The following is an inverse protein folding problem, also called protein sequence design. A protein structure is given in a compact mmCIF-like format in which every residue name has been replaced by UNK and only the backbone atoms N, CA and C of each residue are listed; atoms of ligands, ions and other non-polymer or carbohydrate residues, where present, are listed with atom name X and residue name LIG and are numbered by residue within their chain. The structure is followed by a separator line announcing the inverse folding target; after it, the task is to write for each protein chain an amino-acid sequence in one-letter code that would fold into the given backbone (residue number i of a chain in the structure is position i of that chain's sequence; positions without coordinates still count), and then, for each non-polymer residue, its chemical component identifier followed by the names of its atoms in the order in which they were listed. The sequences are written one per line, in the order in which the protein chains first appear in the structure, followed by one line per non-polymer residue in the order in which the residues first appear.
data_IF_969215794377
#
_entry.id   IF_969215794377
#
_cell.length_a   1.000
_cell.length_b   1.000
_cell.length_c   1.000
_cell.angle_alpha   90.00
_cell.angle_beta   90.00
_cell.angle_gamma   90.00
#
_symmetry.space_group_name_H-M   'P 1'
#
loop_
_entity.id
_entity.type
_entity.pdbx_description
1 polymer ?
#
# COMPACT_ATOMS: atom_id res chain seq x y z
N UNK A 1 -3.79 0.32 10.66
CA UNK A 1 -2.97 1.24 9.96
C UNK A 1 -2.69 2.68 8.77
N UNK A 2 -3.41 1.40 6.98
CA UNK A 2 -3.10 2.18 6.16
C UNK A 2 -4.33 3.14 5.56
N UNK A 3 -5.44 3.25 6.16
CA UNK A 3 -6.31 4.28 6.53
C UNK A 3 -5.65 5.56 7.19
N UNK A 4 -5.19 5.70 8.04
CA UNK A 4 -4.78 6.50 8.70
C UNK A 4 -3.28 7.40 8.10
N UNK A 5 -2.31 6.67 7.31
CA UNK A 5 -1.42 7.02 6.51
C UNK A 5 -1.93 7.09 5.01
N UNK A 6 -3.14 6.85 4.32
CA UNK A 6 -3.51 7.67 3.11
C UNK A 6 -4.54 8.95 3.53
N UNK A 7 -4.87 8.71 5.36
CA UNK A 7 -5.90 10.38 5.41
C UNK A 7 -4.20 11.77 6.15
N UNK A 8 -3.13 10.80 6.52
CA UNK A 8 -2.61 11.80 6.87
C UNK A 8 -1.72 12.41 5.19
N UNK A 9 -1.17 11.20 4.12
CA UNK A 9 -1.26 11.76 2.89
C UNK A 9 -2.45 13.06 2.07
N UNK A 10 -3.58 12.71 2.31
CA UNK A 10 -4.83 13.65 1.78
C UNK A 10 -4.74 14.93 2.43
N UNK A 11 -4.46 14.91 3.80
CA UNK A 11 -5.06 16.07 4.25
C UNK A 11 -3.93 17.23 4.84
N UNK A 12 -2.16 16.45 4.88
CA UNK A 12 -0.91 16.90 4.84
C UNK A 12 -0.34 17.11 3.92
N UNK A 13 0.87 18.63 3.85
CA UNK A 13 1.86 18.35 3.44
C UNK A 13 2.57 17.78 3.98
N UNK A 14 3.10 16.16 3.24
CA UNK A 14 4.35 15.36 3.56
C UNK A 14 5.66 15.58 2.66
N UNK A 15 6.69 16.25 3.29
CA UNK A 15 7.61 16.98 2.63
C UNK A 15 8.39 16.01 2.02
N UNK A 16 8.50 14.45 2.84
CA UNK A 16 9.06 13.43 2.00
C UNK A 16 8.14 12.13 2.55
N UNK A 17 7.59 12.13 1.40
CA UNK A 17 6.50 10.45 1.16
C UNK A 17 7.18 9.11 1.17
N UNK A 18 8.58 9.27 0.66
CA UNK A 18 9.08 7.99 0.17
C UNK A 18 9.57 7.61 1.65
N UNK A 19 10.42 8.89 2.44
CA UNK A 19 10.64 8.29 3.82
C UNK A 19 9.34 7.25 4.46
N UNK A 20 8.31 8.47 4.69
CA UNK A 20 7.19 8.08 5.62
C UNK A 20 6.93 6.71 4.75
N UNK A 21 6.71 6.34 3.44
CA UNK A 21 6.15 4.71 3.10
C UNK A 21 7.69 3.78 3.93
N UNK A 22 8.85 4.13 3.60
CA UNK A 22 10.36 3.53 3.70
C UNK A 22 10.54 2.87 4.81
N UNK A 23 10.06 3.98 5.90
CA UNK A 23 9.90 3.55 7.66
C UNK A 23 8.81 3.10 8.02
N UNK A 24 7.50 3.08 7.50
CA UNK A 24 6.23 2.15 7.80
C UNK A 24 5.49 1.15 6.93
N UNK A 25 5.92 0.87 5.64
CA UNK A 25 5.46 -0.23 4.96
C UNK A 25 5.10 -1.59 6.15
N UNK A 26 6.36 -1.99 6.91
CA UNK A 26 6.05 -3.08 7.81
C UNK A 26 4.74 -2.99 8.73
N UNK A 27 4.40 -2.18 8.99
CA UNK A 27 3.31 -2.07 9.83
C UNK A 27 2.33 -1.61 9.37
N UNK A 28 2.26 -0.60 8.09
CA UNK A 28 1.05 -1.17 6.98
C UNK A 28 0.67 -2.73 6.28
N UNK A 29 1.94 -3.28 6.70
CA UNK A 29 1.21 -4.42 5.76
C UNK A 29 1.35 -5.79 7.03
N UNK A 30 1.69 -5.72 8.34
CA UNK A 30 0.92 -6.59 9.24
C UNK A 30 0.48 -7.61 9.25
N UNK A 31 -0.84 -6.94 9.01
CA UNK A 31 -2.27 -7.58 9.34
C UNK A 31 -1.97 -8.42 7.12
N UNK A 32 -1.91 -8.00 6.32
CA UNK A 32 -1.61 -8.61 5.41
C UNK A 32 -1.63 -10.17 4.90
N UNK A 33 -0.49 -10.28 5.91
CA UNK A 33 -0.13 -12.25 6.13
C UNK A 33 -0.89 -12.86 6.55
N UNK A 34 -1.48 -12.28 7.52
CA UNK A 34 -2.76 -13.08 8.39
C UNK A 34 -3.58 -12.99 7.33
N UNK A 35 -4.04 -12.08 6.82
CA UNK A 35 -5.20 -12.01 5.46
C UNK A 35 -4.88 -12.77 4.73
N UNK A 36 -4.09 -12.94 4.21
CA UNK A 36 -3.53 -13.83 3.02
C UNK A 36 -3.69 -15.20 3.47
N UNK A 37 -3.06 -15.66 4.37
CA UNK A 37 -3.28 -17.17 4.91
C UNK A 37 -4.23 -17.70 5.43
N UNK A 38 -5.57 -16.36 5.67
CA UNK A 38 -7.21 -17.06 5.79
C UNK A 38 -7.65 -17.00 4.61
N UNK A 39 -7.31 -16.21 3.43
CA UNK A 39 -7.78 -16.18 1.90
C UNK A 39 -7.47 -17.12 1.48
N UNK A 40 -6.04 -17.97 0.73
CA UNK A 40 -5.61 -18.50 0.75
C UNK A 40 -5.68 -20.03 1.41
N UNK A 41 -6.20 -20.38 2.36
CA UNK A 41 -5.85 -21.73 3.08
C UNK A 41 -4.47 -22.30 3.70
N UNK A 42 -3.78 -21.49 2.74
CA UNK A 42 -1.89 -21.81 2.89
C UNK A 42 -1.76 -21.34 4.12
N UNK A 43 -1.24 -22.08 5.40
CA UNK A 43 -1.08 -21.98 6.66
C UNK A 43 0.84 -21.89 6.60
N UNK A 44 1.04 -22.17 5.77
CA UNK A 44 2.84 -22.07 5.47
C UNK A 44 3.12 -20.92 4.03
N UNK A 45 2.21 -19.94 4.12
CA UNK A 45 2.59 -18.94 2.97
C UNK A 45 3.37 -18.05 3.35
N UNK A 46 4.32 -18.10 3.03
CA UNK A 46 5.46 -16.53 2.78
C UNK A 46 5.64 -15.77 1.82
N UNK A 47 5.35 -14.75 2.42
CA UNK A 47 5.48 -13.64 1.59
C UNK A 47 6.65 -12.88 1.64
N UNK A 48 7.19 -12.61 0.39
CA UNK A 48 8.83 -12.09 0.61
C UNK A 48 8.29 -10.45 0.69
N UNK A 49 9.17 -9.77 1.45
CA UNK A 49 9.21 -8.16 1.35
C UNK A 49 8.69 -7.56 0.36
N UNK A 50 8.65 -7.85 -1.35
CA UNK A 50 8.42 -7.31 -2.23
C UNK A 50 6.88 -7.54 -2.85
N UNK A 51 6.77 -8.98 -2.32
CA UNK A 51 5.04 -9.30 -2.19
C UNK A 51 4.20 -8.29 -1.94
N UNK A 52 4.57 -8.21 -0.15
CA UNK A 52 3.99 -7.56 0.87
C UNK A 52 4.00 -6.11 0.47
N UNK A 53 4.92 -5.33 0.10
CA UNK A 53 5.06 -4.22 -0.36
C UNK A 53 3.63 -3.64 -1.52
N UNK A 54 3.93 -4.72 -2.43
CA UNK A 54 2.99 -4.51 -3.58
C UNK A 54 0.99 -4.84 -3.64
N UNK A 55 1.06 -5.77 -2.42
CA UNK A 55 -0.02 -6.19 -2.07
C UNK A 55 -0.45 -5.19 -1.15
N UNK A 56 0.27 -4.34 -0.37
CA UNK A 56 0.03 -2.81 0.85
C UNK A 56 -0.42 -1.78 -0.24
N UNK A 57 0.56 -1.09 -1.07
CA UNK A 57 0.34 -0.70 -2.24
C UNK A 57 -0.84 -0.75 -3.64
N UNK A 58 -1.70 -2.07 -3.13
CA UNK A 58 -2.63 -2.27 -3.86
C UNK A 58 -3.79 -1.76 -3.04
N UNK A 59 -3.99 -2.29 -1.55
CA UNK A 59 -4.98 -1.70 -1.03
C UNK A 59 -4.72 -0.29 -0.49
N UNK A 60 -3.73 0.41 -0.86
CA UNK A 60 -3.78 1.69 -0.53
C UNK A 60 -4.35 2.51 -1.71
N UNK A 61 -3.75 1.95 -2.59
CA UNK A 61 -4.39 2.57 -4.03
C UNK A 61 -6.09 2.67 -3.93
N UNK A 62 -6.65 1.32 -3.43
CA UNK A 62 -8.21 1.18 -2.98
C UNK A 62 -8.67 2.39 -1.98
N UNK A 63 -8.10 2.57 -1.07
CA UNK A 63 -8.21 3.53 0.10
C UNK A 63 -7.97 5.22 -0.88
N UNK A 64 -7.07 5.39 -1.32
CA UNK A 64 -7.24 6.86 -2.33
C UNK A 64 -8.18 6.95 -3.56
N UNK A 65 -8.15 5.66 -3.81
CA UNK A 65 -9.80 5.55 -4.80
C UNK A 65 -10.92 6.33 -4.14
N UNK A 66 -11.17 6.08 -3.18
CA UNK A 66 -12.07 6.71 -1.99
C UNK A 66 -12.71 7.86 -1.93
N UNK A 67 -11.22 8.60 -2.27
CA UNK A 67 -11.13 10.14 -2.02
C UNK A 67 -10.77 10.78 -3.33
N UNK A 68 -10.93 9.72 -4.57
CA UNK A 68 -11.03 10.53 -5.92
C UNK A 68 -9.68 10.78 -5.96
N UNK A 69 -8.39 9.86 -5.66
CA UNK A 69 -7.06 9.91 -5.97
C UNK A 69 -6.34 8.82 -6.38
N UNK A 70 -5.14 8.87 -6.39
CA UNK A 70 -4.18 7.70 -6.64
C UNK A 70 -2.94 7.74 -6.24
N UNK A 71 -2.40 6.23 -6.02
CA UNK A 71 -0.89 6.81 -5.16
C UNK A 71 0.23 7.91 -6.79
N UNK A 72 -0.60 7.71 -8.28
CA UNK A 72 0.42 8.61 -8.90
C UNK A 72 0.49 10.19 -8.36
N UNK A 73 -1.03 10.31 -7.64
CA UNK A 73 -0.68 11.58 -7.22
C UNK A 73 0.33 12.74 -6.05
N UNK A 74 1.10 11.30 -5.43
CA UNK A 74 1.76 11.59 -4.29
C UNK A 74 2.74 11.09 -5.19
N UNK A 75 3.79 11.95 -4.80
CA UNK A 75 5.45 11.88 -5.68
C UNK A 75 6.52 11.26 -4.79
N UNK A 76 6.86 9.87 -4.98
CA UNK A 76 7.53 9.27 -4.04
C UNK A 76 7.38 7.72 -3.41
N UNK A 77 6.05 8.03 -3.81
CA UNK A 77 5.50 6.70 -3.46
C UNK A 77 5.30 5.38 -4.81
N UNK A 78 6.06 4.16 -4.43
CA UNK A 78 6.09 3.51 -5.35
C UNK A 78 4.92 2.97 -5.69
N UNK A 79 4.41 2.46 -7.35
CA UNK A 79 3.52 2.61 -8.09
C UNK A 79 3.37 0.75 -7.94
N UNK A 80 2.55 -0.12 -7.86
CA UNK A 80 2.58 -1.34 -7.86
C UNK A 80 2.62 -1.39 -9.33
N UNK A 81 3.11 -2.54 -9.66
CA UNK A 81 3.23 -3.58 -11.23
C UNK A 81 2.02 -3.43 -11.46
N UNK A 82 1.31 -4.11 -10.78
CA UNK A 82 -0.06 -4.64 -10.98
C UNK A 82 -1.04 -3.37 -11.44
N UNK A 83 -0.76 -2.16 -11.22
CA UNK A 83 -2.15 -0.90 -11.19
C UNK A 83 -1.13 -0.60 -12.33
N UNK A 84 0.09 -0.54 -13.11
CA UNK A 84 0.75 -0.16 -13.96
C UNK A 84 0.52 0.17 -15.26
N UNK A 85 -0.66 -1.64 -15.26
CA UNK A 85 -1.01 -1.82 -16.58
C UNK A 85 -2.44 -1.55 -16.76
N UNK A 86 -3.36 -0.56 -16.06
CA UNK A 86 -4.42 -0.11 -16.42
C UNK A 86 -4.38 1.62 -16.69
N UNK A 87 -3.54 1.70 -18.07
CA UNK A 87 -3.71 2.69 -18.84
C UNK A 87 -4.90 2.10 -19.59
N UNK A 88 -6.32 2.79 -19.70
CA UNK A 88 -7.20 3.31 -20.62
C UNK A 88 -7.59 4.48 -20.42
#
# INVERSE_FOLDING_TARGET
MRNLFVTILIHNQVPDVKTLWEENWELLSEDLIIRQHRALNLPNLQLCPDQLKELCLIEIEKLFQKHYKSLSDFPGLPVPISVSGHSY
#
